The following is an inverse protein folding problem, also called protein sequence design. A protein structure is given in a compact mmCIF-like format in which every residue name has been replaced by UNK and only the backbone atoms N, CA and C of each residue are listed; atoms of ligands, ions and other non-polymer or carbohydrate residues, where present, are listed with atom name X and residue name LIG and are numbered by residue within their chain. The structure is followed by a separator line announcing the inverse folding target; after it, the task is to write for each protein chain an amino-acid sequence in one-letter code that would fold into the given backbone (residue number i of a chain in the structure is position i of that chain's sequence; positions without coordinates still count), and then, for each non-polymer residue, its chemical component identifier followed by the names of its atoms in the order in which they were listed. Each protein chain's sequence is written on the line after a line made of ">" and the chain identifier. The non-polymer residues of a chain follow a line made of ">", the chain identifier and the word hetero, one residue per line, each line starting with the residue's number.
data_IF_971854132127
#
_entry.id   IF_971854132127
#
_cell.length_a   1.000
_cell.length_b   1.000
_cell.length_c   1.000
_cell.angle_alpha   90.00
_cell.angle_beta   90.00
_cell.angle_gamma   90.00
#
_symmetry.space_group_name_H-M   'P 1'
#
loop_
_entity.id
_entity.type
_entity.pdbx_description
1 polymer ?
#
# COMPACT_ATOMS: atom_id res chain seq x y z
N UNK A 1 8.24 12.31 -1.57
CA UNK A 1 7.37 11.45 -1.28
C UNK A 1 7.35 10.73 -0.32
N UNK A 2 5.91 11.46 0.82
CA UNK A 2 5.90 10.19 1.95
C UNK A 2 5.00 9.98 2.29
N UNK A 3 4.09 9.89 1.06
CA UNK A 3 2.97 9.47 1.44
C UNK A 3 2.01 8.24 0.91
N UNK A 4 1.85 6.96 1.61
CA UNK A 4 1.46 5.60 1.83
C UNK A 4 0.24 5.25 0.95
N UNK A 5 -0.45 5.17 -0.41
CA UNK A 5 -1.85 4.54 -0.11
C UNK A 5 -1.85 2.92 -0.21
N UNK A 6 -3.19 2.69 0.36
CA UNK A 6 -2.99 0.92 0.90
C UNK A 6 -4.61 0.77 0.33
N UNK A 7 -4.79 -0.20 0.32
CA UNK A 7 -6.46 -1.05 0.08
C UNK A 7 -6.98 -0.63 1.79
N UNK A 8 -6.11 -0.93 2.18
CA UNK A 8 -7.12 -0.86 4.10
C UNK A 8 -6.07 -0.14 4.39
N UNK A 9 -6.39 0.23 6.05
CA UNK A 9 -6.05 0.99 7.19
C UNK A 9 -4.75 -0.51 8.10
N UNK A 10 -4.04 -0.69 7.02
CA UNK A 10 -3.03 -1.41 8.25
C UNK A 10 -1.88 -1.16 9.11
N UNK A 11 -1.82 -0.33 7.71
CA UNK A 11 -0.26 0.12 7.77
C UNK A 11 0.20 1.53 8.52
N UNK A 12 -1.49 1.82 9.31
CA UNK A 12 -1.22 3.07 10.44
C UNK A 12 0.28 3.32 11.25
N UNK A 13 0.48 1.95 11.87
CA UNK A 13 1.54 2.35 12.58
C UNK A 13 2.70 1.82 12.00
N UNK A 14 2.81 1.47 11.19
CA UNK A 14 4.07 1.82 10.19
C UNK A 14 4.20 2.79 9.75
N UNK A 15 3.28 3.42 9.34
CA UNK A 15 3.61 4.73 8.90
C UNK A 15 4.15 5.55 9.79
N UNK A 16 3.36 5.60 10.64
CA UNK A 16 3.92 6.96 12.12
C UNK A 16 4.87 6.40 12.35
N UNK A 17 5.56 5.08 12.42
CA UNK A 17 6.84 5.04 13.07
C UNK A 17 8.03 5.07 11.88
N UNK A 18 8.08 5.69 10.58
CA UNK A 18 8.51 5.76 9.94
C UNK A 18 8.32 6.73 8.96
N UNK A 19 7.42 7.87 9.86
CA UNK A 19 6.99 9.49 9.38
C UNK A 19 6.46 9.45 7.86
N UNK A 20 5.27 8.26 7.07
CA UNK A 20 4.74 8.30 6.33
C UNK A 20 3.28 9.07 6.77
N UNK A 21 3.17 9.70 5.61
CA UNK A 21 1.33 10.01 5.71
C UNK A 21 0.53 8.70 5.14
N UNK A 22 -0.53 8.29 5.43
CA UNK A 22 -1.43 7.26 5.13
C UNK A 22 -2.76 8.12 4.36
N UNK A 23 -2.84 8.40 3.52
CA UNK A 23 -3.42 9.39 2.54
C UNK A 23 -4.57 8.45 2.19
N UNK A 24 -5.67 8.49 2.22
CA UNK A 24 -6.60 7.64 1.25
C UNK A 24 -6.92 6.10 1.33
N UNK A 25 -6.80 5.72 2.36
CA UNK A 25 -7.22 4.36 2.89
C UNK A 25 -8.45 3.93 1.78
N UNK A 26 -8.77 2.86 0.97
CA UNK A 26 -9.85 2.56 0.32
C UNK A 26 -10.97 2.32 1.12
N UNK A 27 -10.40 1.88 2.45
CA UNK A 27 -11.22 1.13 3.15
C UNK A 27 -10.68 1.41 4.33
N UNK A 28 -11.59 2.88 4.77
CA UNK A 28 -11.98 3.32 6.40
C UNK A 28 -12.44 2.63 6.89
N UNK A 29 -13.86 1.95 6.16
CA UNK A 29 -14.94 1.02 6.65
C UNK A 29 -14.08 -0.21 6.60
N UNK A 30 -15.26 -1.10 7.48
CA UNK A 30 -14.33 -2.67 7.83
C UNK A 30 -13.71 -3.14 6.18
N UNK A 31 -12.76 -4.37 6.44
CA UNK A 31 -12.31 -4.91 5.34
C UNK A 31 -13.34 -5.70 3.81
N UNK A 32 -14.29 -6.19 5.01
CA UNK A 32 -15.77 -6.58 4.96
C UNK A 32 -16.79 -6.22 3.82
N UNK A 33 -16.67 -4.65 3.91
CA UNK A 33 -17.35 -3.45 3.52
C UNK A 33 -16.72 -3.39 1.88
N UNK A 34 -17.81 -3.65 0.76
CA UNK A 34 -17.06 -2.77 -0.40
C UNK A 34 -17.90 -1.72 -0.61
N UNK A 35 -16.66 -0.45 -1.08
CA UNK A 35 -17.04 0.70 -1.32
C UNK A 35 -17.98 1.09 -2.18
N UNK A 36 -18.75 2.02 -1.97
CA UNK A 36 -19.75 2.57 -3.42
C UNK A 36 -18.62 3.44 -4.33
N UNK A 37 -19.49 2.90 -5.75
CA UNK A 37 -19.01 3.87 -6.57
C UNK A 37 -18.93 5.42 -6.43
N UNK A 38 -19.30 5.97 -5.33
CA UNK A 38 -18.96 7.46 -5.05
C UNK A 38 -18.08 7.60 -4.59
N UNK A 39 -17.88 6.60 -3.59
CA UNK A 39 -16.39 6.45 -2.81
C UNK A 39 -14.81 6.49 -3.53
N UNK A 40 -15.30 5.28 -4.43
CA UNK A 40 -14.22 5.24 -5.21
C UNK A 40 -13.42 6.38 -5.89
N UNK A 41 -15.17 7.38 -6.75
CA UNK A 41 -14.72 8.31 -7.62
C UNK A 41 -14.29 9.14 -6.67
N UNK A 42 -14.72 9.71 -5.22
CA UNK A 42 -13.90 10.84 -4.74
C UNK A 42 -12.45 10.40 -3.88
N UNK A 43 -12.20 8.95 -4.29
CA UNK A 43 -10.74 8.74 -3.58
C UNK A 43 -9.89 8.48 -5.02
N UNK A 44 -9.76 8.20 -5.99
CA UNK A 44 -9.40 8.46 -7.51
C UNK A 44 -9.09 10.29 -7.74
N UNK A 45 -9.99 11.00 -7.62
CA UNK A 45 -9.84 12.16 -7.53
C UNK A 45 -9.22 13.05 -6.68
N UNK A 46 -9.07 12.22 -5.42
CA UNK A 46 -8.31 12.51 -4.22
C UNK A 46 -6.39 12.23 -4.57
N UNK A 47 -6.21 11.19 -4.82
CA UNK A 47 -4.98 10.75 -5.48
C UNK A 47 -4.31 11.31 -6.78
N UNK A 48 -5.19 11.81 -7.72
CA UNK A 48 -4.63 12.16 -8.50
C UNK A 48 -4.29 13.91 -8.36
N UNK A 49 -5.18 14.56 -7.45
CA UNK A 49 -4.82 15.76 -6.79
C UNK A 49 -3.20 15.45 -5.76
N UNK A 50 -3.28 14.16 -5.12
CA UNK A 50 -1.97 14.19 -4.13
C UNK A 50 -0.39 13.48 -4.91
N UNK A 51 -0.86 12.99 -6.37
CA UNK A 51 0.64 12.96 -6.86
C UNK A 51 1.19 12.29 -6.54
N UNK A 52 1.00 11.04 -5.75
CA UNK A 52 1.83 10.17 -5.93
C UNK A 52 2.32 8.81 -7.11
N UNK A 53 3.20 8.64 -6.75
CA UNK A 53 4.19 7.79 -8.07
C UNK A 53 3.34 6.71 -8.40
N UNK A 54 2.67 5.59 -7.24
CA UNK A 54 2.45 4.51 -7.07
C UNK A 54 1.51 3.99 -6.04
N UNK A 55 0.84 3.13 -6.03
CA UNK A 55 -0.33 2.85 -5.23
C UNK A 55 0.31 1.17 -4.64
N UNK A 56 -0.26 1.03 -3.62
CA UNK A 56 0.67 -0.79 -3.05
C UNK A 56 -0.87 -1.46 -2.89
N UNK A 57 -0.98 -2.49 -3.28
CA UNK A 57 -1.74 -4.03 -3.18
C UNK A 57 -1.21 -4.61 -1.40
N UNK A 58 -1.92 -5.10 -0.89
CA UNK A 58 -2.29 -5.77 0.39
C UNK A 58 -2.00 -7.40 -0.19
N UNK A 59 -1.41 -8.13 0.12
CA UNK A 59 -0.58 -9.78 -0.05
C UNK A 59 -2.06 -10.34 -0.25
N UNK A 60 -3.09 -10.01 0.71
CA UNK A 60 -4.66 -11.10 1.01
C UNK A 60 -5.58 -10.78 0.44
N UNK A 61 -5.24 -9.12 -0.93
CA UNK A 61 -6.25 -8.77 -1.38
C UNK A 61 -6.21 -8.69 -2.51
N UNK A 62 -7.36 -9.26 -3.25
CA UNK A 62 -7.87 -9.79 -4.72
C UNK A 62 -8.72 -8.16 -4.79
N UNK A 63 -7.99 -6.48 -4.62
CA UNK A 63 -9.01 -5.49 -4.59
C UNK A 63 -9.18 -5.10 -5.93
N UNK A 64 -9.86 -5.48 -6.45
CA UNK A 64 -10.79 -4.73 -7.90
C UNK A 64 -11.09 -3.76 -7.85
N UNK A 65 -11.62 -3.15 -6.24
CA UNK A 65 -11.68 -1.36 -5.84
C UNK A 65 -9.66 -1.05 -6.26
N UNK A 66 -9.05 -1.66 -6.07
CA UNK A 66 -7.57 -0.77 -6.25
C UNK A 66 -7.45 -0.49 -8.00
N UNK A 67 -7.88 -1.54 -8.23
CA UNK A 67 -7.59 -1.43 -10.12
C UNK A 67 -8.32 -0.53 -10.48
N UNK A 68 -9.39 -0.36 -9.89
CA UNK A 68 -10.62 0.87 -10.52
C UNK A 68 -9.87 2.09 -9.95
N UNK A 69 -9.66 2.38 -8.91
CA UNK A 69 -8.94 3.60 -8.63
C UNK A 69 -7.35 4.03 -9.15
N UNK A 70 -6.52 2.47 -9.53
CA UNK A 70 -5.62 2.89 -10.60
C UNK A 70 -6.04 3.04 -11.54
N UNK A 71 -6.67 3.25 -12.73
CA UNK A 71 -7.63 3.55 -14.14
C UNK A 71 -7.96 4.87 -13.75
N UNK A 72 -8.39 5.29 -12.75
CA UNK A 72 -9.27 6.46 -12.54
C UNK A 72 -8.57 7.77 -12.28
N UNK A 73 -7.60 7.44 -11.91
CA UNK A 73 -6.53 8.49 -10.91
C UNK A 73 -5.35 8.05 -12.00
N UNK A 74 -5.13 7.39 -12.90
CA UNK A 74 -3.94 7.12 -14.10
C UNK A 74 -2.41 7.00 -12.99
N UNK A 75 -2.67 6.54 -11.96
CA UNK A 75 -1.70 5.73 -11.16
C UNK A 75 -1.34 4.48 -10.95
N UNK A 76 -0.52 4.20 -11.62
CA UNK A 76 -0.04 2.66 -11.79
C UNK A 76 -0.02 2.02 -10.20
N UNK A 77 -0.31 0.35 -10.10
CA UNK A 77 -0.04 -0.46 -8.80
C UNK A 77 1.45 -0.69 -8.71
N UNK A 78 2.10 -1.13 -7.69
CA UNK A 78 3.12 -1.84 -7.78
C UNK A 78 3.26 -2.94 -7.97
N UNK A 79 4.32 -3.38 -8.52
CA UNK A 79 3.98 -5.32 -8.58
C UNK A 79 4.18 -5.98 -7.98
N UNK A 80 4.74 -5.51 -6.73
CA UNK A 80 5.07 -5.98 -5.55
C UNK A 80 3.95 -5.27 -4.39
N UNK A 81 3.60 -6.60 -3.28
CA UNK A 81 2.95 -6.03 -2.59
C UNK A 81 2.96 -6.01 -0.96
N UNK A 82 2.48 -5.23 -0.39
CA UNK A 82 2.95 -5.32 1.08
C UNK A 82 2.02 -6.34 2.02
N UNK A 83 3.00 -6.73 2.78
CA UNK A 83 2.39 -8.05 3.69
C UNK A 83 2.00 -6.78 5.29
N UNK A 84 0.54 -6.97 5.22
CA UNK A 84 0.13 -6.70 6.31
C UNK A 84 -0.40 -7.42 7.34
N UNK A 85 -1.31 -8.71 6.62
CA UNK A 85 -1.61 -9.43 7.88
C UNK A 85 -0.54 -10.76 8.23
N UNK A 86 0.47 -10.68 9.34
CA UNK A 86 1.23 -11.79 9.24
C UNK A 86 2.53 -11.79 8.47
N UNK A 87 3.36 -12.78 8.13
CA UNK A 87 4.49 -13.26 7.42
C UNK A 87 4.33 -13.89 6.52
N UNK A 88 5.08 -13.84 5.35
CA UNK A 88 5.49 -14.49 4.52
C UNK A 88 5.66 -16.16 4.81
N UNK A 89 5.87 -17.13 3.73
CA UNK A 89 6.34 -18.45 4.06
C UNK A 89 7.48 -18.58 5.03
N UNK A 90 7.84 -20.05 5.66
CA UNK A 90 8.66 -20.14 6.40
C UNK A 90 10.01 -20.47 5.40
N UNK A 91 10.90 -20.01 5.97
CA UNK A 91 12.29 -20.36 4.70
C UNK A 91 12.46 -19.26 3.68
N UNK A 92 11.62 -18.23 3.44
CA UNK A 92 11.64 -17.49 2.77
C UNK A 92 12.32 -15.95 3.38
N UNK A 93 12.77 -15.09 2.65
CA UNK A 93 13.21 -13.73 3.34
C UNK A 93 11.80 -12.81 3.97
N UNK A 94 10.94 -12.75 3.57
CA UNK A 94 9.88 -12.75 4.54
C UNK A 94 9.04 -13.71 5.46
N UNK A 95 9.99 -14.97 5.70
CA UNK A 95 9.26 -15.68 6.67
C UNK A 95 9.52 -15.47 8.01
N UNK A 96 10.13 -14.61 8.04
CA UNK A 96 10.65 -13.71 9.28
C UNK A 96 9.68 -12.08 9.93
N UNK A 97 9.72 -11.86 11.10
CA UNK A 97 8.57 -10.80 11.18
C UNK A 97 9.82 -9.45 11.21
N UNK A 98 10.61 -9.55 10.87
CA UNK A 98 12.00 -8.86 10.72
C UNK A 98 12.32 -8.61 8.92
N UNK A 99 12.50 -10.31 8.35
CA UNK A 99 12.61 -9.89 7.02
C UNK A 99 11.10 -9.37 6.09
N UNK A 100 9.81 -9.43 6.80
CA UNK A 100 8.78 -8.66 6.78
C UNK A 100 8.82 -7.91 6.56
N UNK A 101 9.28 -6.70 7.51
CA UNK A 101 9.78 -5.57 7.88
C UNK A 101 10.07 -4.65 6.80
N UNK A 102 11.83 -5.75 6.45
CA UNK A 102 12.58 -5.34 5.56
C UNK A 102 12.10 -5.51 4.25
N UNK A 103 11.46 -6.24 3.84
CA UNK A 103 10.62 -6.46 2.39
C UNK A 103 9.74 -4.86 2.21
N UNK A 104 8.87 -4.89 3.01
CA UNK A 104 7.80 -3.46 3.05
C UNK A 104 8.57 -2.16 2.82
N UNK A 105 9.39 -2.03 3.86
CA UNK A 105 10.44 -0.93 3.91
C UNK A 105 10.90 -0.70 2.01
N UNK A 106 11.58 -2.08 1.83
CA UNK A 106 11.91 -1.92 0.40
C UNK A 106 11.22 -1.50 -0.75
N UNK A 107 10.14 -2.39 -0.21
CA UNK A 107 8.94 -2.00 -1.61
C UNK A 107 8.51 -0.66 -1.16
N UNK A 108 8.33 0.25 -0.37
CA UNK A 108 7.75 1.47 0.10
C UNK A 108 8.83 2.37 -0.84
N UNK A 109 10.01 1.95 -0.57
CA UNK A 109 10.65 2.85 -0.70
C UNK A 109 11.47 3.12 -2.08
N UNK A 110 11.56 1.54 -2.85
CA UNK A 110 11.58 2.14 -4.38
C UNK A 110 10.42 2.14 -5.29
N UNK A 111 9.44 2.13 -4.70
CA UNK A 111 7.64 2.59 -5.18
C UNK A 111 7.81 3.52 -4.96
N UNK A 112 8.11 4.57 -3.73
CA UNK A 112 8.35 5.84 -4.04
C UNK A 112 9.16 6.90 -4.62
N UNK A 113 10.06 5.83 -5.55
CA UNK A 113 11.31 6.41 -6.05
C UNK A 113 12.60 6.41 -5.60
N UNK A 114 12.96 6.13 -4.43
CA UNK A 114 14.04 5.98 -4.03
C UNK A 114 14.68 4.39 -3.92
N UNK A 115 15.83 4.30 -3.77
CA UNK A 115 16.89 2.71 -3.46
C UNK A 115 16.44 2.24 -2.15
N UNK A 116 16.17 1.43 -2.06
CA UNK A 116 16.67 0.36 -0.47
C UNK A 116 17.75 0.12 -0.91
N UNK A 117 18.43 -0.35 0.20
CA UNK A 117 19.94 -1.19 0.50
C UNK A 117 19.77 -1.78 1.30
N UNK A 118 19.65 -3.12 1.53
CA UNK A 118 19.58 -3.80 2.72
C UNK A 118 21.12 -3.81 2.91
N UNK A 119 20.70 -3.98 5.01
CA UNK A 119 21.81 -3.49 5.97
C UNK A 119 22.29 -5.29 6.12
N UNK A 120 23.49 -4.92 5.26
CA UNK A 120 24.57 -5.80 5.43
C UNK A 120 25.00 -6.43 7.16
#
# INVERSE_FOLDING_TARGET
>A
QRRLITTHDAMSYYARAYGLTVEGTLLGLSPEEEPTAAEVKSLSEGIQKIGVPILFAELTTNDKVLQTVANESGVDISEDVLIADGIGEQGTPVGSYQGMLVYNTCTIVTGLGGTCSEFE
#
